data_IF_023478912928
#
_entry.id   IF_023478912928
#
_cell.length_a   1.000
_cell.length_b   1.000
_cell.length_c   1.000
_cell.angle_alpha   90.00
_cell.angle_beta   90.00
_cell.angle_gamma   90.00
#
_symmetry.space_group_name_H-M   'P 1'
#
loop_
_entity.id
_entity.type
_entity.pdbx_description
1 polymer ?
#
# COMPACT_ATOMS: atom_id res chain seq x y z
N UNK A 1 13.61 13.13 -12.64
CA UNK A 1 14.56 12.02 -13.14
C UNK A 1 14.43 12.12 -14.63
N UNK A 2 15.53 11.78 -15.74
CA UNK A 2 15.26 11.03 -17.03
C UNK A 2 14.27 10.15 -17.62
N UNK A 3 13.37 9.88 -18.42
CA UNK A 3 12.31 9.12 -19.28
C UNK A 3 13.61 8.25 -19.56
N UNK A 4 13.47 6.78 -19.54
CA UNK A 4 14.05 5.61 -19.77
C UNK A 4 13.11 4.98 -21.68
N UNK A 5 13.48 5.73 -22.56
CA UNK A 5 13.08 5.27 -24.05
C UNK A 5 14.03 4.66 -25.05
N UNK A 6 13.50 3.82 -25.71
CA UNK A 6 14.09 2.88 -26.65
C UNK A 6 13.78 4.34 -28.04
N UNK A 7 14.52 3.92 -29.00
CA UNK A 7 14.08 4.39 -30.43
C UNK A 7 13.91 2.99 -31.13
N UNK A 8 12.77 2.71 -31.53
CA UNK A 8 12.09 1.44 -32.29
C UNK A 8 11.29 1.95 -33.54
N UNK A 9 11.89 1.41 -35.00
CA UNK A 9 11.59 2.12 -36.34
C UNK A 9 11.11 3.16 -36.64
N UNK A 10 12.19 3.90 -36.04
CA UNK A 10 12.31 5.57 -35.65
C UNK A 10 11.50 6.35 -35.07
N UNK A 11 10.47 5.66 -34.00
CA UNK A 11 9.93 6.63 -32.85
C UNK A 11 10.48 5.92 -31.49
N UNK A 12 10.04 7.07 -30.80
CA UNK A 12 10.49 6.97 -29.49
C UNK A 12 9.63 6.16 -28.72
N UNK A 13 9.57 5.01 -27.86
CA UNK A 13 9.23 4.14 -27.00
C UNK A 13 9.71 4.41 -25.50
N UNK A 14 8.61 4.89 -24.73
CA UNK A 14 8.70 4.50 -23.40
C UNK A 14 8.58 2.87 -22.26
N UNK A 15 9.92 3.03 -22.00
CA UNK A 15 10.25 1.53 -21.07
C UNK A 15 9.86 1.72 -20.11
N UNK A 16 8.54 1.17 -19.43
CA UNK A 16 7.91 1.11 -18.36
C UNK A 16 8.62 -0.02 -17.05
N UNK A 17 8.52 -1.03 -17.63
CA UNK A 17 8.72 -2.32 -17.04
C UNK A 17 10.14 -3.23 -17.92
N UNK A 18 11.29 -2.77 -17.77
CA UNK A 18 13.20 -3.25 -18.48
C UNK A 18 12.95 -4.83 -17.45
N UNK A 19 13.62 -5.63 -18.36
CA UNK A 19 13.46 -6.71 -18.07
C UNK A 19 15.41 -7.31 -18.59
N UNK A 20 16.04 -8.00 -17.86
CA UNK A 20 16.59 -8.69 -18.70
C UNK A 20 16.41 -9.85 -18.39
N UNK A 21 17.09 -10.65 -19.65
CA UNK A 21 17.14 -12.34 -19.91
C UNK A 21 18.71 -12.70 -19.21
N UNK A 22 18.29 -13.35 -18.37
CA UNK A 22 20.06 -14.17 -17.57
C UNK A 22 19.53 -15.68 -17.30
N UNK A 23 20.52 -15.92 -18.15
CA UNK A 23 20.41 -17.87 -18.03
C UNK A 23 19.50 -18.04 -18.47
N UNK A 24 18.46 -17.79 -19.55
CA UNK A 24 17.47 -17.89 -20.50
C UNK A 24 16.11 -17.72 -19.80
N UNK A 25 16.26 -17.40 -18.78
CA UNK A 25 14.78 -16.81 -17.80
C UNK A 25 15.02 -15.00 -17.84
N UNK A 26 13.60 -14.56 -18.21
CA UNK A 26 13.45 -13.17 -18.49
C UNK A 26 13.20 -12.79 -16.32
N UNK A 27 13.75 -11.29 -16.47
CA UNK A 27 13.68 -11.07 -15.25
C UNK A 27 13.58 -9.17 -15.15
N UNK A 28 12.90 -8.83 -13.85
CA UNK A 28 12.55 -7.75 -13.76
C UNK A 28 13.99 -6.85 -13.26
N UNK A 29 13.65 -5.77 -13.62
CA UNK A 29 14.97 -4.46 -13.24
C UNK A 29 14.86 -4.20 -11.85
N UNK A 30 15.42 -3.62 -10.74
CA UNK A 30 14.86 -3.19 -10.01
C UNK A 30 15.46 -1.62 -10.44
N UNK A 31 16.89 -1.43 -10.81
CA UNK A 31 17.40 -0.16 -11.36
C UNK A 31 18.40 -0.41 -12.17
N UNK A 32 18.42 0.73 -12.83
CA UNK A 32 19.39 0.73 -14.11
C UNK A 32 20.37 1.94 -13.76
N UNK A 33 21.34 1.82 -13.57
CA UNK A 33 22.65 2.74 -13.43
C UNK A 33 23.34 2.92 -15.28
N UNK A 34 23.73 4.11 -15.24
CA UNK A 34 24.74 4.32 -16.46
C UNK A 34 26.15 5.41 -15.64
N UNK A 35 27.18 5.25 -16.12
CA UNK A 35 28.68 5.27 -15.73
C UNK A 35 28.47 6.98 -16.44
N UNK A 36 28.51 8.14 -16.24
CA UNK A 36 28.99 9.30 -16.86
C UNK A 36 29.71 10.18 -16.08
N UNK A 37 31.47 10.42 -16.66
CA UNK A 37 32.08 11.07 -16.27
C UNK A 37 32.53 10.41 -15.15
N UNK A 38 32.83 8.63 -14.72
CA UNK A 38 33.19 8.28 -13.84
C UNK A 38 32.36 7.91 -12.51
N UNK A 39 31.15 8.78 -12.68
CA UNK A 39 30.05 8.26 -11.90
C UNK A 39 28.88 7.54 -11.98
N UNK A 40 28.41 6.58 -10.88
CA UNK A 40 27.46 5.99 -11.67
C UNK A 40 26.12 6.60 -11.62
N UNK A 41 25.12 7.03 -12.01
CA UNK A 41 23.60 7.71 -12.01
C UNK A 41 22.97 6.63 -12.46
N UNK A 42 21.82 6.36 -11.41
CA UNK A 42 20.60 5.86 -11.90
C UNK A 42 19.65 7.00 -12.89
N UNK A 43 19.14 5.44 -13.75
CA UNK A 43 18.49 6.41 -14.93
C UNK A 43 17.08 5.60 -14.97
N UNK A 44 17.31 4.74 -14.21
CA UNK A 44 15.55 3.99 -13.91
C UNK A 44 15.70 3.15 -12.74
N UNK A 45 14.25 3.47 -11.96
CA UNK A 45 14.01 2.94 -10.58
C UNK A 45 12.67 2.38 -10.97
N UNK A 46 12.55 0.80 -10.35
CA UNK A 46 11.18 0.20 -10.44
C UNK A 46 10.26 1.02 -9.40
N UNK A 47 8.64 0.71 -9.43
CA UNK A 47 7.87 1.40 -8.87
C UNK A 47 7.48 0.54 -7.79
N UNK A 48 7.69 0.80 -6.29
CA UNK A 48 8.03 0.14 -5.16
C UNK A 48 7.05 0.74 -3.68
N UNK A 49 6.37 -0.20 -3.19
CA UNK A 49 5.67 0.01 -2.18
C UNK A 49 5.94 -1.06 -0.86
N UNK A 50 5.50 -0.41 0.48
CA UNK A 50 6.30 -1.00 1.33
C UNK A 50 4.60 -1.04 2.66
N UNK A 51 4.22 -2.09 2.89
CA UNK A 51 2.87 -2.01 3.89
C UNK A 51 3.69 -2.36 5.33
N UNK A 52 3.49 -1.80 6.07
CA UNK A 52 4.44 -1.52 7.52
C UNK A 52 3.56 -1.33 8.63
N UNK A 53 2.27 -1.77 8.59
CA UNK A 53 1.51 -2.16 9.41
C UNK A 53 1.61 -3.25 10.34
N UNK A 54 1.81 -3.57 11.71
CA UNK A 54 2.00 -5.17 12.79
C UNK A 54 0.15 -4.81 13.39
N UNK A 55 0.30 -6.17 13.66
CA UNK A 55 -0.73 -6.34 14.75
C UNK A 55 -0.56 -5.43 15.93
N UNK A 56 -1.62 -4.54 15.94
CA UNK A 56 -1.21 -4.16 17.37
C UNK A 56 -1.15 -2.13 17.16
N UNK A 57 -0.74 -1.75 16.02
CA UNK A 57 -0.31 -0.36 15.37
C UNK A 57 -1.75 -0.01 15.17
N UNK A 58 -2.79 -0.74 14.91
CA UNK A 58 -3.54 -0.02 13.67
C UNK A 58 -4.82 0.22 15.28
N UNK A 59 -4.70 0.21 16.36
CA UNK A 59 -5.78 -0.01 17.78
C UNK A 59 -5.44 1.84 18.31
N UNK A 60 -6.60 2.37 18.85
CA UNK A 60 -6.75 3.48 19.17
C UNK A 60 -8.11 3.12 19.86
N UNK A 61 -8.11 3.88 21.54
CA UNK A 61 -9.20 3.65 22.35
C UNK A 61 -9.60 5.25 22.58
N UNK A 62 -11.00 5.73 22.77
CA UNK A 62 -11.20 6.91 22.82
C UNK A 62 -13.04 6.39 23.73
N UNK A 63 -12.86 7.19 24.85
CA UNK A 63 -13.94 6.94 25.98
C UNK A 63 -15.04 5.78 25.48
N UNK A 64 -14.52 4.62 26.03
CA UNK A 64 -14.80 3.91 26.01
C UNK A 64 -15.53 3.02 24.65
N UNK A 65 -14.69 3.52 23.70
CA UNK A 65 -14.76 2.86 22.26
C UNK A 65 -13.23 2.83 21.81
N UNK A 66 -12.97 1.52 21.08
CA UNK A 66 -12.12 1.43 20.48
C UNK A 66 -12.16 1.14 18.75
N UNK A 67 -11.11 1.70 17.91
CA UNK A 67 -11.20 1.86 16.83
C UNK A 67 -9.96 1.26 16.35
N UNK A 68 -9.57 -0.08 15.32
CA UNK A 68 -8.66 -0.57 14.76
C UNK A 68 -9.01 -0.49 13.67
N UNK A 69 -7.82 -0.16 12.53
CA UNK A 69 -7.96 -0.06 11.47
C UNK A 69 -6.67 0.65 10.64
N UNK A 70 -6.72 0.40 9.43
CA UNK A 70 -5.91 0.78 8.06
C UNK A 70 -6.41 2.02 6.98
N UNK A 71 -5.04 3.40 7.05
CA UNK A 71 -5.29 4.47 6.44
C UNK A 71 -4.14 4.33 5.21
N UNK A 72 -4.49 3.91 4.01
CA UNK A 72 -3.44 4.48 2.85
C UNK A 72 -3.73 6.01 2.33
N UNK A 73 -2.94 6.80 2.74
CA UNK A 73 -3.06 8.63 2.24
C UNK A 73 -2.78 9.03 0.85
N UNK A 74 -3.39 9.48 -0.06
CA UNK A 74 -2.37 10.32 -1.20
C UNK A 74 -1.07 11.08 -1.30
N UNK A 75 -0.87 11.30 0.28
CA UNK A 75 0.42 11.80 0.51
C UNK A 75 1.41 10.87 0.30
N UNK A 76 1.47 9.70 0.43
CA UNK A 76 2.14 8.72 0.60
C UNK A 76 2.36 7.58 2.29
N UNK A 77 1.50 8.10 3.00
CA UNK A 77 1.29 7.62 4.07
C UNK A 77 1.11 6.98 4.67
N UNK A 78 0.95 5.46 5.50
CA UNK A 78 0.34 4.67 5.67
C UNK A 78 -0.14 5.21 7.34
N UNK A 79 -0.91 5.39 7.56
CA UNK A 79 -1.65 5.77 9.36
C UNK A 79 -2.62 4.22 10.01
N UNK A 80 -2.60 4.73 11.50
CA UNK A 80 -3.43 4.14 11.89
C UNK A 80 -4.96 5.02 12.31
N UNK A 81 -6.03 4.32 11.59
CA UNK A 81 -7.09 4.66 11.68
C UNK A 81 -8.09 4.89 12.67
N UNK A 82 -8.52 6.58 12.61
CA UNK A 82 -9.17 7.13 13.61
C UNK A 82 -10.88 7.14 13.85
N UNK A 83 -11.49 7.88 14.90
CA UNK A 83 -12.84 7.05 14.69
C UNK A 83 -13.46 8.28 13.92
N UNK A 84 -12.93 9.43 14.15
CA UNK A 84 -13.38 10.89 13.43
C UNK A 84 -13.14 11.16 12.37
N UNK A 85 -13.52 10.60 11.60
CA UNK A 85 -13.87 10.88 10.24
C UNK A 85 -12.73 12.34 9.33
N UNK A 86 -11.85 12.69 10.38
CA UNK A 86 -10.92 14.38 9.88
C UNK A 86 -10.09 14.46 10.16
N UNK A 87 -9.41 13.57 11.11
CA UNK A 87 -7.61 13.11 11.65
C UNK A 87 -7.05 11.69 11.54
N UNK A 88 -6.02 11.83 10.57
CA UNK A 88 -5.43 10.54 10.71
C UNK A 88 -4.63 10.54 12.24
N UNK A 89 -4.60 8.95 12.26
CA UNK A 89 -4.23 8.51 13.58
C UNK A 89 -2.62 8.31 13.53
N UNK A 90 -2.20 7.71 14.23
CA UNK A 90 -0.19 7.44 14.46
C UNK A 90 0.12 6.83 12.77
N UNK A 91 1.30 8.21 12.17
CA UNK A 91 1.82 7.75 10.95
C UNK A 91 2.93 6.81 10.94
N UNK A 92 2.45 5.68 10.78
CA UNK A 92 3.21 4.53 10.23
C UNK A 92 4.55 4.74 9.44
N UNK A 93 5.68 4.65 9.71
CA UNK A 93 7.08 5.36 9.22
C UNK A 93 7.64 3.45 8.92
N UNK A 94 8.19 3.15 7.63
CA UNK A 94 8.29 3.96 6.87
C UNK A 94 6.95 3.80 5.63
N UNK A 95 6.92 5.04 5.17
CA UNK A 95 5.51 5.45 4.26
C UNK A 95 4.96 4.15 2.96
N UNK A 96 4.21 4.03 2.57
CA UNK A 96 3.83 3.29 2.12
C UNK A 96 4.33 3.15 0.54
N UNK A 97 4.64 4.30 -0.13
CA UNK A 97 4.68 4.78 -0.93
C UNK A 97 6.62 4.98 -1.22
N UNK A 98 7.30 4.36 -1.58
CA UNK A 98 8.68 4.23 -1.80
C UNK A 98 9.02 4.72 -3.08
N UNK A 99 8.57 4.24 -4.49
CA UNK A 99 9.22 5.17 -5.72
C UNK A 99 8.04 5.26 -6.59
N UNK A 100 7.81 6.27 -7.32
CA UNK A 100 6.56 6.53 -8.17
C UNK A 100 6.13 7.44 -7.86
N UNK A 101 4.53 7.59 -8.35
CA UNK A 101 3.32 8.62 -7.93
C UNK A 101 2.44 7.80 -7.64
N UNK A 102 1.71 8.46 -6.85
CA UNK A 102 -0.11 7.73 -6.01
C UNK A 102 -0.71 7.30 -7.23
N UNK A 103 -0.52 7.60 -8.42
CA UNK A 103 -1.54 7.41 -9.97
C UNK A 103 -0.31 6.19 -10.17
N UNK A 104 0.35 5.58 -9.85
CA UNK A 104 0.85 4.01 -10.44
C UNK A 104 0.63 2.81 -9.57
N UNK A 105 -0.19 3.44 -8.62
CA UNK A 105 -0.32 2.01 -7.60
C UNK A 105 -2.12 1.87 -7.64
N UNK A 106 -2.38 0.57 -7.34
CA UNK A 106 -3.47 0.27 -6.93
C UNK A 106 -3.52 -0.60 -5.70
N UNK A 107 -4.77 -0.22 -4.98
CA UNK A 107 -4.83 -1.50 -4.10
C UNK A 107 -6.20 -2.20 -3.99
N UNK A 108 -6.07 -3.19 -3.33
CA UNK A 108 -7.11 -4.63 -3.01
C UNK A 108 -7.09 -4.71 -1.87
N UNK A 109 -8.25 -4.42 -1.31
CA UNK A 109 -8.51 -5.08 0.58
C UNK A 109 -9.29 -6.43 0.10
N UNK A 110 -8.86 -7.92 0.78
CA UNK A 110 -9.56 -8.88 0.80
C UNK A 110 -9.77 -9.14 2.18
N UNK A 111 -11.37 -9.80 3.01
CA UNK A 111 -11.48 -10.23 3.93
C UNK A 111 -11.06 -11.27 3.62
N UNK A 112 -10.11 -12.05 5.46
CA UNK A 112 -10.10 -13.13 5.27
C UNK A 112 -10.47 -13.81 6.52
N UNK A 113 -10.71 -13.26 7.63
CA UNK A 113 -11.96 -13.94 9.06
C UNK A 113 -12.14 -12.46 9.82
N UNK A 114 -12.74 -13.90 11.04
CA UNK A 114 -12.91 -12.93 12.18
C UNK A 114 -14.16 -12.34 12.32
N UNK A 115 -14.13 -10.91 13.13
CA UNK A 115 -15.80 -9.77 12.94
C UNK A 115 -15.38 -9.14 11.66
N UNK A 116 -16.52 -8.50 11.13
CA UNK A 116 -16.98 -7.44 10.30
C UNK A 116 -16.23 -6.33 10.60
N UNK A 117 -15.64 -5.58 9.40
CA UNK A 117 -15.07 -4.51 9.46
C UNK A 117 -16.96 -3.36 9.83
N UNK A 118 -16.41 -2.54 10.47
CA UNK A 118 -17.57 -1.86 10.57
C UNK A 118 -17.45 -0.57 9.28
N UNK A 119 -16.93 -0.30 8.90
CA UNK A 119 -16.68 0.47 7.41
C UNK A 119 -15.24 0.60 6.64
N UNK A 120 -15.56 0.82 5.58
CA UNK A 120 -14.23 0.40 4.53
C UNK A 120 -14.41 1.69 3.67
N UNK A 121 -13.74 2.37 2.66
CA UNK A 121 -13.53 2.92 1.77
C UNK A 121 -13.65 1.79 0.76
N UNK A 122 -13.41 0.66 0.40
CA UNK A 122 -13.32 -0.64 -0.53
C UNK A 122 -13.89 -1.40 -0.41
N UNK A 123 -14.66 -2.19 -1.43
CA UNK A 123 -15.61 -3.29 -1.39
C UNK A 123 -13.93 -4.71 -1.47
N UNK A 124 -14.38 -5.42 -0.61
CA UNK A 124 -13.24 -6.42 -0.35
C UNK A 124 -13.07 -7.10 -2.01
N UNK A 125 -12.09 -7.74 -2.26
CA UNK A 125 -11.79 -8.56 -3.19
C UNK A 125 -11.50 -7.31 -5.02
N UNK A 126 -12.11 -6.09 -4.60
CA UNK A 126 -11.78 -5.07 -5.83
C UNK A 126 -10.57 -4.64 -5.93
N UNK A 127 -10.26 -3.98 -6.77
CA UNK A 127 -8.97 -3.12 -7.22
C UNK A 127 -9.81 -1.78 -7.17
N UNK A 128 -8.75 -0.87 -6.27
CA UNK A 128 -8.70 0.72 -6.63
C UNK A 128 -7.96 1.12 -6.69
N UNK A 129 -7.64 2.51 -7.40
CA UNK A 129 -6.41 3.52 -7.84
C UNK A 129 -6.24 4.00 -6.47
N UNK A 130 -4.79 4.30 -6.20
CA UNK A 130 -4.63 4.84 -5.19
C UNK A 130 -4.50 6.46 -4.84
N UNK A 131 -5.34 7.14 -5.77
CA UNK A 131 -5.12 8.42 -6.68
C UNK A 131 -6.27 8.84 -5.42
N UNK A 132 -6.90 8.41 -4.45
CA UNK A 132 -7.78 8.86 -3.58
C UNK A 132 -7.83 8.16 -2.12
N UNK A 133 -7.80 8.66 -0.82
CA UNK A 133 -7.68 7.94 0.63
C UNK A 133 -8.34 6.32 0.60
N UNK A 134 -7.69 5.96 1.21
CA UNK A 134 -8.16 4.32 1.07
C UNK A 134 -7.96 3.70 2.33
N UNK A 135 -9.24 3.07 3.11
CA UNK A 135 -9.29 3.25 4.66
C UNK A 135 -10.10 1.67 4.70
N UNK A 136 -9.84 1.08 5.83
CA UNK A 136 -11.09 0.21 6.38
C UNK A 136 -10.32 -0.10 7.82
N UNK A 137 -11.79 0.09 8.35
CA UNK A 137 -11.73 -0.26 9.97
C UNK A 137 -12.53 -1.18 10.96
N UNK A 138 -12.85 -1.12 12.26
CA UNK A 138 -12.82 -2.26 13.00
C UNK A 138 -13.58 -1.43 14.09
N UNK A 139 -14.32 -1.53 14.83
CA UNK A 139 -15.17 -0.65 15.87
C UNK A 139 -15.38 -1.25 17.00
N UNK A 140 -15.51 -1.41 17.99
CA UNK A 140 -16.30 -1.47 19.26
C UNK A 140 -16.45 -0.52 20.78
N UNK A 141 -17.25 -1.15 21.03
CA UNK A 141 -17.99 0.03 22.53
C UNK A 141 -18.32 -0.54 23.65
N UNK A 142 -18.06 -0.34 24.69
CA UNK A 142 -18.29 -1.18 25.57
C UNK A 142 -17.39 -2.08 26.17
N UNK A 143 -17.70 -2.94 27.39
CA UNK A 143 -16.38 -4.15 27.30
C UNK A 143 -16.66 -5.43 26.27
N UNK A 144 -16.15 -5.27 25.16
CA UNK A 144 -15.67 -5.83 24.53
C UNK A 144 -14.57 -6.40 23.61
N UNK A 145 -13.87 -7.01 22.80
CA UNK A 145 -13.22 -7.45 22.04
C UNK A 145 -13.79 -7.79 20.63
N UNK A 146 -12.97 -7.38 19.72
CA UNK A 146 -13.62 -7.84 18.04
C UNK A 146 -11.88 -8.20 17.73
N UNK A 147 -12.36 -8.93 16.26
CA UNK A 147 -10.64 -9.17 15.76
C UNK A 147 -10.97 -9.36 14.12
N UNK A 148 -10.32 -8.97 13.49
CA UNK A 148 -10.57 -8.87 12.22
C UNK A 148 -9.06 -8.95 11.12
N UNK A 149 -9.28 -10.46 10.28
CA UNK A 149 -8.34 -10.35 9.65
C UNK A 149 -8.41 -10.03 8.09
N UNK A 150 -7.39 -8.91 7.91
CA UNK A 150 -7.57 -8.93 6.06
C UNK A 150 -6.21 -8.68 5.70
N UNK A 151 -6.56 -8.82 4.04
CA UNK A 151 -4.99 -8.56 3.15
C UNK A 151 -5.17 -7.50 2.54
N UNK A 152 -4.06 -6.66 2.43
CA UNK A 152 -3.87 -5.97 1.25
C UNK A 152 -3.02 -5.96 0.29
N UNK A 153 -3.55 -6.05 -0.71
CA UNK A 153 -2.08 -6.12 -2.13
C UNK A 153 -2.20 -4.51 -2.55
N UNK A 154 -0.65 -4.21 -2.88
CA UNK A 154 -0.51 -3.13 -4.02
C UNK A 154 0.07 -3.93 -5.22
N UNK A 155 -0.82 -3.19 -6.26
CA UNK A 155 -0.15 -3.78 -7.53
C UNK A 155 0.26 -2.33 -8.81
N UNK A 156 0.84 -2.51 -9.51
CA UNK A 156 1.22 -1.24 -10.40
C UNK A 156 0.20 -1.54 -11.39
N UNK A 157 -0.76 -2.17 -11.73
CA UNK A 157 -2.23 -2.41 -12.67
C UNK A 157 -3.95 -2.53 -11.37
N UNK A 158 -4.57 -1.82 -12.71
CA UNK A 158 -5.77 -2.32 -12.24
C UNK A 158 -6.48 -3.48 -12.11
N UNK A 159 -5.86 -4.49 -12.72
CA UNK A 159 -6.48 -5.99 -12.68
C UNK A 159 -5.71 -7.02 -11.57
N UNK A 160 -4.34 -5.98 -11.07
CA UNK A 160 -3.40 -7.29 -9.93
C UNK A 160 -2.68 -8.12 -10.91
N UNK A 161 -2.35 -7.73 -11.73
CA UNK A 161 -1.15 -8.93 -12.23
C UNK A 161 0.12 -8.78 -12.18
N UNK A 162 0.45 -7.35 -11.57
CA UNK A 162 1.65 -6.84 -11.07
C UNK A 162 1.43 -6.32 -9.14
N UNK A 163 1.12 -7.74 -8.68
CA UNK A 163 1.09 -7.57 -7.07
C UNK A 163 2.71 -7.28 -6.73
N UNK A 164 3.11 -6.36 -6.44
CA UNK A 164 4.36 -5.56 -5.46
C UNK A 164 4.20 -6.07 -4.39
N UNK A 165 3.52 -5.58 -3.48
CA UNK A 165 3.39 -5.78 -2.00
C UNK A 165 1.99 -6.52 -1.62
N UNK A 166 2.46 -7.40 -0.61
CA UNK A 166 1.09 -8.36 0.19
C UNK A 166 1.59 -7.94 1.71
N UNK A 167 0.33 -7.64 2.23
CA UNK A 167 0.32 -7.29 3.87
C UNK A 167 -0.93 -8.33 4.62
N UNK A 168 -0.63 -9.11 5.47
CA UNK A 168 -1.34 -9.39 6.09
C UNK A 168 -1.88 -8.41 7.70
N UNK A 169 -3.08 -8.12 7.72
CA UNK A 169 -3.10 -7.24 9.01
C UNK A 169 -4.39 -7.63 9.99
N UNK A 170 -4.05 -8.06 11.12
CA UNK A 170 -4.34 -8.65 12.25
C UNK A 170 -4.99 -7.07 12.92
N UNK A 171 -6.41 -6.69 12.79
CA UNK A 171 -6.85 -5.68 13.47
C UNK A 171 -7.76 -6.33 14.55
N UNK A 172 -7.31 -5.85 16.03
CA UNK A 172 -7.93 -5.71 17.29
C UNK A 172 -8.44 -4.95 18.03
N UNK A 173 -9.79 -5.11 18.32
CA UNK A 173 -9.85 -3.79 19.08
C UNK A 173 -10.84 -4.24 20.32
N UNK A 174 -10.05 -3.64 21.69
CA UNK A 174 -10.98 -4.39 22.58
C UNK A 174 -10.52 -2.71 23.73
N UNK A 175 -12.09 -2.59 23.52
CA UNK A 175 -12.84 -1.52 25.01
C UNK A 175 -12.97 -2.17 26.40
N UNK A 176 -12.37 -1.22 27.39
CA UNK A 176 -12.97 -1.44 28.52
C UNK A 176 -13.89 -0.58 29.25
N UNK A 177 -14.55 -0.60 30.52
CA UNK A 177 -14.87 0.02 31.43
C UNK A 177 -14.44 1.10 31.69
N UNK A 178 -14.84 2.88 31.46
CA UNK A 178 -14.17 3.55 31.72
C UNK A 178 -14.93 4.14 32.51
#
# INVERSE_FOLDING_TARGET
>A
MGELKVRYSGAWRTITNPEVKYSGVWRALKTIEVKLGGVWREIFSALSATLNGTSGHHTRTWIGFCYAGILLDPDGNEYAMYASDSTNGDDLIPHWLITGTINDFWVRLTFNSGDALVGTSMTPGVWYAMSSLRWAYLSTGGPQSKTCNITLNIATDSGGSNIIETKVYVLNCTSFNI
#
